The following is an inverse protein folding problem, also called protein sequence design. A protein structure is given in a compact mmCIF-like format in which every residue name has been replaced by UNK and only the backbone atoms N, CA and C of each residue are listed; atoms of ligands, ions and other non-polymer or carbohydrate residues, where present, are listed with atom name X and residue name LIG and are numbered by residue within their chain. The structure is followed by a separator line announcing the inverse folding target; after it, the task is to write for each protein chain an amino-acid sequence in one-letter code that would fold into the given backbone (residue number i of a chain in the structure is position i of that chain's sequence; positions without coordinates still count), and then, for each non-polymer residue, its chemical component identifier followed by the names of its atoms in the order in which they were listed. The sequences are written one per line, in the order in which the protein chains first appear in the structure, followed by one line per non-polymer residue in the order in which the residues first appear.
data_IF_118006837951
#
_entry.id   IF_118006837951
#
_cell.length_a   1.000
_cell.length_b   1.000
_cell.length_c   1.000
_cell.angle_alpha   90.00
_cell.angle_beta   90.00
_cell.angle_gamma   90.00
#
_symmetry.space_group_name_H-M   'P 1'
#
loop_
_entity.id
_entity.type
_entity.pdbx_description
1 polymer ?
#
# COMPACT_ATOMS: atom_id res chain seq x y z
N UNK A 1 -16.44 -15.20 18.03
CA UNK A 1 -16.95 -14.14 16.49
C UNK A 1 -15.92 -14.64 15.65
N UNK A 2 -16.20 -15.74 14.60
CA UNK A 2 -15.02 -16.12 13.84
C UNK A 2 -13.99 -14.59 13.55
N UNK A 3 -12.66 -14.96 12.96
CA UNK A 3 -11.98 -14.10 12.13
C UNK A 3 -12.59 -13.74 10.87
N UNK A 4 -13.16 -14.73 9.97
CA UNK A 4 -13.96 -14.47 9.04
C UNK A 4 -15.32 -13.43 9.07
N UNK A 5 -15.74 -13.28 10.11
CA UNK A 5 -16.98 -12.44 10.10
C UNK A 5 -16.45 -11.15 10.80
N UNK A 6 -15.48 -10.80 11.54
CA UNK A 6 -14.27 -10.23 11.61
C UNK A 6 -13.91 -9.02 10.07
N UNK A 7 -12.92 -10.01 9.56
CA UNK A 7 -12.91 -8.99 8.40
C UNK A 7 -13.94 -9.11 7.15
N UNK A 8 -15.58 -10.37 7.43
CA UNK A 8 -16.56 -9.44 6.58
C UNK A 8 -16.75 -8.09 7.11
N UNK A 9 -17.15 -7.52 8.49
CA UNK A 9 -17.37 -6.53 8.81
C UNK A 9 -16.07 -5.40 8.30
N UNK A 10 -14.90 -5.49 8.01
CA UNK A 10 -14.13 -4.16 7.62
C UNK A 10 -14.18 -4.05 5.99
N UNK A 11 -14.53 -5.51 5.13
CA UNK A 11 -14.84 -5.15 4.21
C UNK A 11 -15.94 -4.41 3.76
N UNK A 12 -17.18 -4.80 4.24
CA UNK A 12 -18.50 -4.15 4.25
C UNK A 12 -18.18 -2.95 4.21
N UNK A 13 -17.39 -2.06 5.33
CA UNK A 13 -16.95 -0.85 5.37
C UNK A 13 -16.52 -0.09 4.78
N UNK A 14 -15.25 -0.97 4.20
CA UNK A 14 -14.02 -0.59 3.05
C UNK A 14 -14.88 0.03 2.14
N UNK A 15 -16.25 -1.52 1.49
CA UNK A 15 -16.67 -1.36 0.15
C UNK A 15 -17.72 0.12 -0.35
N UNK A 16 -18.06 0.35 1.53
CA UNK A 16 -19.18 1.45 1.25
C UNK A 16 -18.37 2.94 1.65
N UNK A 17 -17.14 2.79 2.00
CA UNK A 17 -16.33 4.05 2.20
C UNK A 17 -16.00 4.88 0.98
N UNK A 18 -15.23 3.81 0.40
CA UNK A 18 -14.77 3.72 -1.20
C UNK A 18 -15.81 3.47 -2.47
N UNK A 19 -17.38 3.59 -1.83
CA UNK A 19 -18.37 4.12 -2.95
C UNK A 19 -18.23 5.00 -3.44
N UNK A 20 -18.13 4.86 -5.40
CA UNK A 20 -17.74 5.68 -6.29
C UNK A 20 -16.77 6.40 -6.09
N UNK A 21 -15.94 5.57 -5.54
CA UNK A 21 -14.46 6.03 -5.94
C UNK A 21 -13.43 5.12 -7.10
N UNK A 22 -13.21 4.98 -8.09
CA UNK A 22 -12.46 4.92 -9.08
C UNK A 22 -11.20 5.21 -9.72
N UNK A 23 -10.06 4.19 -10.06
CA UNK A 23 -9.19 4.59 -10.49
C UNK A 23 -9.17 3.90 -11.71
N UNK A 24 -7.88 4.68 -12.88
CA UNK A 24 -7.89 4.06 -14.74
C UNK A 24 -6.77 3.16 -14.44
N UNK A 25 -6.57 2.18 -14.86
CA UNK A 25 -5.13 1.01 -15.15
C UNK A 25 -4.78 1.59 -16.33
N UNK A 26 -3.67 0.98 -16.73
CA UNK A 26 -2.90 1.03 -18.18
C UNK A 26 -3.28 1.05 -19.27
N UNK A 27 -4.28 0.16 -19.00
CA UNK A 27 -5.20 -0.08 -20.40
C UNK A 27 -6.40 0.71 -20.56
N UNK A 28 -6.35 1.63 -19.38
CA UNK A 28 -7.69 3.20 -19.78
C UNK A 28 -9.24 2.26 -19.01
N UNK A 29 -9.12 1.37 -18.65
CA UNK A 29 -10.50 0.51 -17.86
C UNK A 29 -10.34 1.47 -16.43
N UNK A 30 -11.96 1.64 -16.43
CA UNK A 30 -12.14 2.13 -15.06
C UNK A 30 -12.64 1.49 -14.33
N UNK A 31 -12.13 1.42 -12.94
CA UNK A 31 -12.28 0.05 -12.01
C UNK A 31 -12.19 0.80 -11.20
N UNK A 32 -13.27 -0.04 -9.95
CA UNK A 32 -13.95 0.78 -9.02
C UNK A 32 -12.92 0.52 -7.73
N UNK A 33 -12.98 1.19 -7.06
CA UNK A 33 -11.28 1.55 -5.92
C UNK A 33 -11.09 0.58 -5.10
N UNK A 34 -12.28 -0.51 -4.86
CA UNK A 34 -12.64 -1.48 -3.86
C UNK A 34 -11.44 -2.87 -4.67
N UNK A 35 -11.39 -2.69 -6.41
CA UNK A 35 -10.06 -3.63 -7.20
C UNK A 35 -8.52 -3.61 -6.39
N UNK A 36 -8.44 -2.27 -5.60
CA UNK A 36 -6.97 -2.23 -5.61
C UNK A 36 -6.86 -2.47 -4.17
N UNK A 37 -7.69 -2.14 -2.75
CA UNK A 37 -8.25 -2.93 -1.98
C UNK A 37 -7.51 -4.13 -1.87
N UNK A 38 -8.95 -5.11 -3.03
CA UNK A 38 -8.46 -7.03 -3.10
C UNK A 38 -7.66 -6.82 -3.26
N UNK A 39 -6.91 -6.18 -4.12
CA UNK A 39 -4.86 -6.56 -4.88
C UNK A 39 -4.46 -6.41 -3.72
N UNK A 40 -4.50 -5.33 -2.86
CA UNK A 40 -3.78 -5.53 -1.64
C UNK A 40 -3.34 -6.68 -0.46
N UNK A 41 -4.84 -6.57 -0.15
CA UNK A 41 -5.11 -8.32 0.73
C UNK A 41 -4.73 -9.23 0.03
N UNK A 42 -5.08 -9.38 -1.38
CA UNK A 42 -4.92 -10.74 -1.89
C UNK A 42 -2.95 -11.02 -2.14
N UNK A 43 -2.28 -9.27 -1.99
CA UNK A 43 -0.65 -9.90 -2.39
C UNK A 43 -0.28 -9.88 -0.48
N UNK A 44 -0.76 -9.14 0.13
CA UNK A 44 -0.20 -9.83 1.63
C UNK A 44 -0.60 -11.13 1.81
N UNK A 45 -2.12 -11.35 1.91
CA UNK A 45 -2.81 -12.60 2.18
C UNK A 45 -1.47 -13.97 1.13
N UNK A 46 -1.06 -13.87 -0.02
CA UNK A 46 -0.37 -15.04 -0.37
C UNK A 46 0.91 -15.09 0.28
N UNK A 47 1.48 -14.23 0.88
CA UNK A 47 2.80 -13.99 1.60
C UNK A 47 2.11 -14.54 3.00
N UNK A 48 1.29 -14.24 3.73
CA UNK A 48 0.97 -14.71 4.75
C UNK A 48 1.11 -16.64 5.08
N UNK A 49 0.35 -16.76 4.40
CA UNK A 49 0.35 -18.64 4.12
C UNK A 49 1.80 -18.87 3.99
N UNK A 50 3.06 -18.06 3.09
CA UNK A 50 4.34 -18.76 3.34
C UNK A 50 4.86 -18.78 4.93
N UNK A 51 4.54 -18.40 5.65
CA UNK A 51 5.06 -17.81 7.18
C UNK A 51 4.63 -18.31 8.19
N UNK A 52 5.28 -18.86 8.87
CA UNK A 52 5.20 -19.78 10.30
C UNK A 52 4.16 -19.31 11.03
N UNK A 53 3.02 -18.48 10.60
CA UNK A 53 1.70 -18.17 11.52
C UNK A 53 2.28 -17.11 12.78
N UNK A 54 3.38 -16.55 12.11
CA UNK A 54 3.84 -15.26 13.15
C UNK A 54 3.50 -13.82 13.80
N UNK A 55 2.50 -13.81 12.74
CA UNK A 55 1.43 -12.69 12.70
C UNK A 55 0.60 -12.34 12.78
N UNK A 56 -0.15 -10.81 13.30
CA UNK A 56 -1.51 -10.66 13.98
C UNK A 56 -2.10 -10.95 12.70
N UNK A 57 -3.09 -11.98 12.27
CA UNK A 57 -3.55 -11.80 10.42
C UNK A 57 -4.59 -10.49 10.66
N UNK A 58 -5.67 -11.01 11.80
CA UNK A 58 -6.73 -10.15 12.12
C UNK A 58 -5.74 -8.29 11.76
N UNK A 59 -4.91 -7.90 12.49
CA UNK A 59 -4.34 -6.96 12.09
C UNK A 59 -3.49 -6.65 10.60
N UNK A 60 -3.10 -7.47 10.57
CA UNK A 60 -2.23 -7.35 8.63
C UNK A 60 -3.73 -7.32 7.72
N UNK A 61 -4.38 -8.17 7.76
CA UNK A 61 -5.17 -8.51 6.82
C UNK A 61 -6.43 -7.22 7.05
N UNK A 62 -7.14 -6.98 8.15
CA UNK A 62 -7.99 -5.53 8.15
C UNK A 62 -7.18 -4.29 8.23
N UNK A 63 -5.92 -3.92 8.78
CA UNK A 63 -5.37 -2.60 8.20
C UNK A 63 -4.91 -2.69 6.51
N UNK A 64 -4.75 -3.48 5.63
CA UNK A 64 -4.65 -4.06 4.05
C UNK A 64 -6.28 -3.35 3.79
N UNK A 65 -7.50 -3.93 4.41
CA UNK A 65 -8.37 -3.68 4.27
C UNK A 65 -9.04 -2.16 4.48
N UNK A 66 -8.85 -1.52 5.13
CA UNK A 66 -9.24 -0.26 5.89
C UNK A 66 -7.89 0.65 5.28
N UNK A 67 -6.47 0.51 5.03
CA UNK A 67 -5.03 1.50 4.55
C UNK A 67 -5.64 2.88 3.88
N UNK A 68 -6.78 2.75 3.25
CA UNK A 68 -6.75 4.21 2.35
C UNK A 68 -7.99 4.64 2.90
N UNK A 69 -8.79 4.36 3.94
CA UNK A 69 -9.73 4.81 4.76
C UNK A 69 -10.08 6.07 4.62
N UNK A 70 -8.92 6.47 5.64
CA UNK A 70 -8.63 7.85 6.13
C UNK A 70 -8.26 8.84 4.71
N UNK A 71 -7.33 7.98 4.13
CA UNK A 71 -6.26 9.19 3.50
C UNK A 71 -7.49 9.43 2.35
N UNK A 72 -8.68 8.70 1.73
CA UNK A 72 -9.28 9.10 0.73
C UNK A 72 -10.68 9.03 0.54
N UNK A 73 -10.84 8.85 1.74
CA UNK A 73 -12.69 8.77 2.33
C UNK A 73 -12.70 10.05 3.70
N UNK A 74 -14.26 10.39 4.18
CA UNK A 74 -14.45 11.26 5.10
C UNK A 74 -14.25 11.02 6.21
N UNK A 75 -13.81 9.31 6.07
CA UNK A 75 -13.54 8.72 7.64
C UNK A 75 -12.77 8.91 8.21
N UNK A 76 -12.49 9.28 9.66
CA UNK A 76 -11.45 9.62 10.35
C UNK A 76 -11.14 8.09 11.03
N UNK A 77 -9.70 8.48 12.19
CA UNK A 77 -9.31 7.98 12.90
C UNK A 77 -10.30 7.60 14.00
N UNK A 78 -10.66 8.44 14.53
CA UNK A 78 -12.03 7.84 15.65
C UNK A 78 -12.94 7.53 15.07
N UNK A 79 -13.46 6.99 13.72
CA UNK A 79 -14.75 6.27 13.55
C UNK A 79 -14.15 5.08 13.48
N UNK A 80 -12.82 4.61 12.89
CA UNK A 80 -12.23 3.57 12.63
C UNK A 80 -12.05 2.50 14.26
N UNK A 81 -11.68 3.68 15.54
CA UNK A 81 -11.41 3.14 16.65
C UNK A 81 -12.64 3.12 17.15
N UNK A 82 -13.58 3.58 16.82
CA UNK A 82 -15.10 3.12 17.83
C UNK A 82 -15.53 2.11 17.29
N UNK A 83 -15.10 1.28 15.32
CA UNK A 83 -15.94 0.58 14.85
C UNK A 83 -15.14 -1.19 15.20
N UNK A 84 -13.93 -0.92 15.16
CA UNK A 84 -12.33 -1.86 15.05
C UNK A 84 -11.60 -1.72 16.12
N UNK A 85 -11.47 -0.74 17.06
CA UNK A 85 -10.66 -0.77 18.17
C UNK A 85 -9.42 0.42 17.54
N UNK A 86 -8.50 0.79 18.62
CA UNK A 86 -7.90 1.26 18.77
C UNK A 86 -6.22 1.02 18.16
N UNK A 87 -6.22 -0.59 17.97
CA UNK A 87 -5.01 -1.43 17.17
C UNK A 87 -4.99 -0.76 16.02
N UNK A 88 -6.32 -1.38 14.87
CA UNK A 88 -6.44 -0.88 13.16
C UNK A 88 -6.68 0.32 13.32
N UNK A 89 -7.40 1.41 13.89
CA UNK A 89 -7.08 2.91 14.00
C UNK A 89 -6.11 3.31 14.07
N UNK A 90 -5.03 3.01 15.20
CA UNK A 90 -3.70 2.74 14.84
C UNK A 90 -2.36 2.64 13.46
N UNK A 91 -2.66 1.61 12.89
CA UNK A 91 -2.60 0.94 11.81
C UNK A 91 -2.55 1.83 11.08
N UNK A 92 -4.20 2.07 10.42
CA UNK A 92 -4.74 2.64 9.31
C UNK A 92 -4.27 3.75 9.65
N UNK A 93 -4.07 4.77 10.29
CA UNK A 93 -3.60 6.39 10.07
C UNK A 93 -1.95 6.07 10.13
N UNK A 94 -0.96 5.43 10.32
CA UNK A 94 0.15 4.90 10.40
C UNK A 94 0.38 5.30 9.00
N UNK A 95 -0.52 4.34 7.91
CA UNK A 95 -0.52 3.90 6.25
C UNK A 95 -1.01 5.49 5.83
N UNK A 96 -1.90 6.25 6.34
CA UNK A 96 -2.55 7.47 5.74
C UNK A 96 -1.19 8.79 5.68
N UNK A 97 -0.66 9.30 4.75
CA UNK A 97 -0.37 10.39 4.19
C UNK A 97 -0.40 11.36 5.48
N UNK A 98 0.45 12.58 6.13
CA UNK A 98 -0.25 13.58 6.77
C UNK A 98 -0.41 14.95 5.61
N UNK A 99 -1.37 15.01 5.36
CA UNK A 99 -1.38 16.08 4.12
C UNK A 99 -1.31 17.69 4.52
N UNK A 100 -0.83 18.12 5.64
CA UNK A 100 -0.93 19.08 6.34
C UNK A 100 0.73 19.50 6.26
N UNK A 101 1.80 18.40 5.79
CA UNK A 101 3.16 18.48 5.70
C UNK A 101 3.03 18.86 3.85
N UNK A 102 3.78 20.18 3.61
CA UNK A 102 3.83 20.60 2.56
C UNK A 102 4.57 19.49 1.05
N UNK A 103 5.50 19.23 1.85
CA UNK A 103 6.66 18.48 1.20
C UNK A 103 6.07 17.25 0.95
N UNK A 104 6.04 16.54 -0.09
CA UNK A 104 5.65 15.19 -0.47
C UNK A 104 6.77 14.61 0.13
N UNK A 105 8.17 14.29 0.01
CA UNK A 105 9.19 13.15 0.13
C UNK A 105 8.89 13.59 1.99
N UNK A 106 9.10 14.86 2.71
CA UNK A 106 8.47 14.44 4.40
C UNK A 106 7.12 13.72 4.60
N UNK A 107 6.53 14.07 3.66
CA UNK A 107 5.27 13.31 4.20
C UNK A 107 5.10 11.95 4.10
N UNK A 108 6.44 11.34 2.92
CA UNK A 108 6.21 9.90 2.89
C UNK A 108 7.18 9.85 4.24
N UNK A 109 8.51 10.53 4.34
CA UNK A 109 9.28 10.63 5.56
C UNK A 109 8.48 10.16 6.68
N UNK A 110 7.44 10.86 7.04
CA UNK A 110 6.81 10.72 8.61
C UNK A 110 5.67 9.88 8.46
N UNK A 111 5.52 9.16 7.52
CA UNK A 111 4.51 8.07 7.43
C UNK A 111 5.30 7.16 7.83
N UNK A 112 6.34 7.08 7.12
CA UNK A 112 7.28 5.56 7.06
C UNK A 112 7.96 5.60 9.09
N UNK A 113 8.51 6.52 9.41
CA UNK A 113 8.44 6.54 10.77
C UNK A 113 7.60 6.30 11.32
N UNK A 114 6.15 6.63 11.15
CA UNK A 114 5.02 6.11 12.07
C UNK A 114 4.64 4.65 11.94
N UNK A 115 5.12 3.90 10.61
CA UNK A 115 4.53 2.93 10.38
C UNK A 115 5.75 1.95 11.33
N UNK A 116 7.29 2.20 11.20
CA UNK A 116 8.21 1.87 11.98
C UNK A 116 7.53 2.03 13.47
N UNK A 117 6.92 2.52 14.20
CA UNK A 117 6.60 2.28 15.46
C UNK A 117 5.57 1.26 15.77
N UNK A 118 5.10 0.79 14.55
CA UNK A 118 3.75 -0.40 14.67
C UNK A 118 4.04 -1.40 14.48
N UNK A 119 3.15 -2.10 15.24
CA UNK A 119 3.66 -3.61 15.37
C UNK A 119 3.80 -4.49 13.60
N UNK A 120 4.69 -5.39 13.62
CA UNK A 120 5.86 -5.29 11.92
C UNK A 120 4.04 -5.57 10.98
N UNK A 121 3.22 -5.85 10.97
CA UNK A 121 1.79 -6.22 10.34
C UNK A 121 1.43 -5.23 9.71
N UNK A 122 1.37 -3.21 9.65
CA UNK A 122 1.76 -2.35 9.19
C UNK A 122 2.84 -2.01 7.87
N UNK A 123 3.68 -2.74 8.67
CA UNK A 123 5.33 -2.16 7.62
C UNK A 123 4.87 -3.62 6.62
N UNK A 124 4.19 -4.64 6.67
CA UNK A 124 3.54 -5.27 5.27
C UNK A 124 2.38 -4.73 4.58
N UNK A 125 1.65 -4.44 5.29
CA UNK A 125 0.44 -3.60 4.72
C UNK A 125 1.22 -2.51 3.28
N UNK A 126 1.94 -1.80 4.37
CA UNK A 126 2.37 -0.78 3.08
C UNK A 126 3.85 -1.41 1.79
N UNK A 127 4.17 -1.96 2.24
CA UNK A 127 4.98 -3.11 1.22
C UNK A 127 3.92 -3.51 0.15
N UNK A 128 3.21 -4.44 0.64
CA UNK A 128 1.93 -5.19 -0.20
C UNK A 128 1.46 -3.86 -1.29
N UNK A 129 0.97 -2.87 -0.55
CA UNK A 129 0.14 -1.89 -1.53
C UNK A 129 1.07 -1.18 -2.06
N UNK A 130 2.96 -1.21 -1.90
CA UNK A 130 3.29 -0.57 -3.07
C UNK A 130 3.19 -1.48 -3.92
N UNK A 131 3.79 -2.33 -3.45
CA UNK A 131 3.90 -4.03 -4.90
C UNK A 131 2.94 -3.80 -5.68
N UNK A 132 1.66 -3.74 -5.33
CA UNK A 132 0.45 -3.49 -5.65
C UNK A 132 0.33 -2.25 -6.95
N UNK A 133 1.49 -1.21 -6.23
CA UNK A 133 0.72 0.37 -6.91
C UNK A 133 2.37 0.43 -7.96
N UNK A 134 2.85 -0.87 -8.11
CA UNK A 134 4.09 -1.04 -9.32
C UNK A 134 3.63 -1.64 -10.41
N UNK A 135 2.36 -1.93 -11.20
CA UNK A 135 1.91 -2.29 -11.90
C UNK A 135 2.27 -1.30 -12.69
N UNK A 136 2.13 -1.71 -14.41
CA UNK A 136 2.77 -0.49 -15.30
C UNK A 136 1.28 0.72 -15.25
N UNK A 137 2.57 1.71 -15.35
CA UNK A 137 1.70 2.94 -14.97
C UNK A 137 0.52 3.48 -15.88
N UNK A 138 -0.40 4.25 -15.64
CA UNK A 138 -1.56 4.84 -16.09
C UNK A 138 -0.66 5.24 -17.77
N UNK A 139 -1.28 4.77 -19.25
CA UNK A 139 -0.32 6.46 -20.43
C UNK A 139 -0.16 7.69 -20.03
N UNK A 140 -1.37 8.40 -19.76
CA UNK A 140 -1.14 9.64 -19.47
C UNK A 140 -0.05 10.45 -18.30
N UNK A 141 0.72 9.27 -17.57
CA UNK A 141 1.68 9.94 -16.67
C UNK A 141 2.65 10.59 -17.03
N UNK A 142 3.46 11.80 -16.67
CA UNK A 142 4.57 12.17 -16.93
C UNK A 142 5.95 11.22 -16.67
N UNK A 143 7.22 11.34 -17.14
CA UNK A 143 8.28 10.78 -16.94
C UNK A 143 8.46 10.84 -15.16
N UNK A 144 8.55 12.41 -15.45
CA UNK A 144 8.68 12.43 -13.78
C UNK A 144 8.23 12.04 -12.41
N UNK A 145 6.80 12.14 -12.98
CA UNK A 145 6.05 11.21 -11.95
C UNK A 145 6.38 10.04 -11.98
N UNK A 146 6.48 9.01 -13.03
CA UNK A 146 6.94 7.55 -12.89
C UNK A 146 8.46 7.44 -12.19
N UNK A 147 9.31 8.80 -12.05
CA UNK A 147 10.54 8.67 -11.54
C UNK A 147 10.84 9.00 -10.77
N UNK A 148 9.57 10.25 -10.01
CA UNK A 148 9.19 9.97 -8.14
C UNK A 148 8.83 8.96 -7.51
N UNK A 149 7.82 8.20 -8.18
CA UNK A 149 7.22 6.86 -7.71
C UNK A 149 7.96 5.78 -7.98
N UNK A 150 9.57 5.69 -8.61
CA UNK A 150 9.91 4.89 -8.54
C UNK A 150 11.49 4.85 -7.54
N UNK A 151 11.79 6.48 -7.18
CA UNK A 151 12.36 6.79 -6.14
C UNK A 151 11.53 6.41 -4.90
N UNK A 152 10.71 6.81 -4.72
CA UNK A 152 9.63 6.53 -3.69
C UNK A 152 9.66 5.59 -3.18
N UNK A 153 9.42 4.47 -4.22
CA UNK A 153 9.36 2.76 -3.74
C UNK A 153 10.41 2.51 -3.33
N UNK A 154 11.98 2.59 -3.81
CA UNK A 154 13.06 2.71 -3.24
C UNK A 154 13.12 3.06 -2.13
N UNK A 155 12.62 4.19 -1.62
CA UNK A 155 13.12 4.80 -0.49
C UNK A 155 11.99 3.69 0.73
N UNK A 156 11.01 3.06 0.84
CA UNK A 156 9.61 2.59 1.22
C UNK A 156 10.61 0.96 1.33
N UNK A 157 11.11 0.36 0.52
CA UNK A 157 12.00 -0.70 0.30
C UNK A 157 12.93 -0.24 1.62
N UNK A 158 14.09 0.39 1.58
CA UNK A 158 15.02 0.85 2.43
C UNK A 158 14.51 1.02 3.97
N UNK A 159 13.81 1.26 4.06
CA UNK A 159 13.32 2.07 5.49
C UNK A 159 12.18 0.54 5.81
N UNK A 160 11.74 0.06 4.98
CA UNK A 160 10.85 -1.30 5.84
C UNK A 160 11.15 -2.68 5.69
N UNK A 161 12.35 -2.91 4.54
CA UNK A 161 12.89 -4.31 4.15
C UNK A 161 13.63 -4.78 5.80
N UNK A 162 14.20 -4.26 6.81
CA UNK A 162 14.56 -5.16 7.89
C UNK A 162 13.50 -5.94 8.43
N UNK A 163 12.34 -5.60 8.40
CA UNK A 163 11.17 -6.20 8.64
C UNK A 163 10.98 -7.72 8.37
N UNK A 164 11.18 -7.76 6.70
CA UNK A 164 10.73 -9.22 6.41
C UNK A 164 11.43 -9.31 4.92
N UNK A 165 12.41 -10.64 5.37
CA UNK A 165 13.01 -10.79 3.53
C UNK A 165 12.33 -10.81 2.20
N UNK A 166 11.04 -12.21 2.58
CA UNK A 166 10.77 -12.33 1.45
C UNK A 166 9.92 -11.48 0.91
N UNK A 167 8.81 -10.66 1.21
CA UNK A 167 8.10 -9.60 0.83
C UNK A 167 8.56 -8.52 0.15
N UNK A 168 9.73 -7.92 1.29
CA UNK A 168 10.86 -7.04 0.91
C UNK A 168 11.59 -7.21 -0.88
N UNK A 169 12.21 -8.67 -0.93
CA UNK A 169 12.90 -9.33 -1.89
C UNK A 169 11.75 -8.98 -3.34
N UNK A 170 10.23 -9.61 -3.18
CA UNK A 170 9.25 -9.31 -4.05
C UNK A 170 9.09 -7.71 -4.43
N UNK A 171 9.41 -6.70 -3.58
CA UNK A 171 9.07 -5.59 -3.33
C UNK A 171 11.06 -5.28 -4.64
N UNK A 172 11.61 -5.30 -4.28
CA UNK A 172 12.82 -5.25 -4.69
C UNK A 172 12.93 -5.63 -6.45
N UNK A 173 12.21 -6.85 -6.56
CA UNK A 173 11.70 -7.61 -8.33
C UNK A 173 11.07 -6.47 -8.69
N UNK A 174 10.10 -5.97 -8.16
CA UNK A 174 9.37 -4.94 -8.89
C UNK A 174 9.69 -3.65 -9.08
N UNK A 175 10.41 -3.68 -8.01
CA UNK A 175 11.15 -2.11 -8.35
C UNK A 175 12.07 -2.22 -9.69
N UNK A 176 12.91 -3.10 -9.99
CA UNK A 176 13.55 -3.67 -11.04
C UNK A 176 12.78 -3.83 -12.62
N UNK A 177 11.90 -4.59 -12.21
CA UNK A 177 11.52 -4.02 -13.35
C UNK A 177 10.71 -2.94 -13.81
N UNK A 178 10.12 -2.46 -12.81
CA UNK A 178 9.40 -0.81 -12.78
C UNK A 178 10.23 -0.12 -14.18
N UNK A 179 11.41 -0.52 -14.12
CA UNK A 179 12.83 0.51 -14.97
C UNK A 179 12.19 0.18 -16.34
N UNK A 180 12.05 -0.44 -16.97
CA UNK A 180 11.57 -0.09 -18.02
C UNK A 180 10.79 0.80 -18.77
N UNK A 181 9.77 1.02 -17.60
CA UNK A 181 8.84 2.49 -17.96
C UNK A 181 9.41 3.59 -17.87
N UNK A 182 10.81 3.53 -16.83
CA UNK A 182 11.48 4.59 -17.36
C UNK A 182 12.49 4.75 -18.70
N UNK A 183 13.06 3.35 -18.90
CA UNK A 183 13.71 2.97 -20.06
C UNK A 183 13.51 3.73 -21.46
N UNK A 184 11.96 2.91 -21.83
CA UNK A 184 11.38 3.55 -22.89
C UNK A 184 11.21 5.03 -23.12
N UNK A 185 11.63 5.89 -22.01
CA UNK A 185 11.93 7.46 -22.32
C UNK A 185 12.87 8.39 -22.34
N UNK A 186 14.10 7.33 -21.02
CA UNK A 186 15.14 7.60 -20.56
C UNK A 186 15.92 6.54 -20.89
N UNK A 187 16.98 5.86 -22.06
CA UNK A 187 17.67 4.80 -21.62
C UNK A 187 18.90 5.38 -21.29
N UNK A 188 19.64 6.17 -21.17
CA UNK A 188 20.64 6.80 -20.97
C UNK A 188 20.85 6.77 -19.16
N UNK A 189 19.29 7.34 -18.77
CA UNK A 189 19.33 7.35 -17.16
C UNK A 189 19.23 5.85 -16.53
N UNK A 190 18.54 5.47 -17.20
CA UNK A 190 18.05 3.86 -16.89
C UNK A 190 18.35 2.33 -17.92
N UNK A 191 19.85 2.48 -18.00
CA UNK A 191 20.20 1.37 -18.86
C UNK A 191 19.76 -0.20 -18.41
N UNK A 192 18.64 -1.00 -19.29
CA UNK A 192 17.81 -1.89 -19.15
C UNK A 192 18.74 -2.72 -18.65
N UNK A 193 18.51 -3.85 -17.73
CA UNK A 193 18.87 -4.47 -17.45
C UNK A 193 18.19 -5.63 -17.71
N UNK A 194 19.25 -5.92 -19.29
CA UNK A 194 19.23 -6.87 -20.41
C UNK A 194 19.70 -8.37 -19.49
#
# INVERSE_FOLDING_TARGET
MLLSDVLQKYWNFASIAHLNQFYTNHKGEKLPYINHIGSVVQELYIFLLQTENIYDIELAIGCAILHDTIEDTPFTHHDIENQFGKKIADGVLALTKNETIENKKERMADSLRRINQQPKEISLVKIADRIVNLQPPPKHWSLEKKEKYYEESKLIHKELSPSNTLLSNRLLEKIKNYTIYLNEVNPEKFPGLY
#
